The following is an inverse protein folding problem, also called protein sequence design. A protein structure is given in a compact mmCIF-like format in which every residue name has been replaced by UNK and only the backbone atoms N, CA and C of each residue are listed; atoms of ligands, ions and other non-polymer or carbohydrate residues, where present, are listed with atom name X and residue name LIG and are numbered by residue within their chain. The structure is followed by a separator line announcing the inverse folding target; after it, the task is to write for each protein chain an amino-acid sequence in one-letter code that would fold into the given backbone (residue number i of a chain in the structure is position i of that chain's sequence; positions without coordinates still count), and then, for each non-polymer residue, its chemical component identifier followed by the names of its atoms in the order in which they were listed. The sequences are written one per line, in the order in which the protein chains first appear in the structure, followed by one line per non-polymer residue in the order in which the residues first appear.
data_IF_732911159179
#
_entry.id   IF_732911159179
#
_cell.length_a   1.000
_cell.length_b   1.000
_cell.length_c   1.000
_cell.angle_alpha   90.00
_cell.angle_beta   90.00
_cell.angle_gamma   90.00
#
_symmetry.space_group_name_H-M   'P 1'
#
loop_
_entity.id
_entity.type
_entity.pdbx_description
1 polymer ?
#
# COMPACT_ATOMS: atom_id res chain seq x y z
N UNK A 1 -5.74 27.01 -20.90
CA UNK A 1 -5.56 24.98 -20.87
C UNK A 1 -3.89 24.77 -20.35
N UNK A 2 -3.16 25.40 -22.26
CA UNK A 2 -1.90 24.86 -21.62
C UNK A 2 -1.05 25.22 -20.16
N UNK A 3 -1.43 26.84 -20.08
CA UNK A 3 -0.41 26.88 -18.28
C UNK A 3 -0.95 25.81 -16.96
N UNK A 4 -2.26 25.87 -16.70
CA UNK A 4 -2.36 24.76 -16.09
C UNK A 4 -1.82 23.56 -16.62
N UNK A 5 -1.58 22.61 -17.89
CA UNK A 5 -1.10 21.33 -17.71
C UNK A 5 0.35 21.62 -17.75
N UNK A 6 0.95 22.91 -17.60
CA UNK A 6 2.43 23.18 -17.65
C UNK A 6 2.31 23.11 -16.05
N UNK A 7 1.64 23.99 -15.34
CA UNK A 7 1.44 23.70 -13.77
C UNK A 7 1.59 22.40 -13.14
N UNK A 8 1.10 21.74 -14.04
CA UNK A 8 0.42 20.34 -13.29
C UNK A 8 1.90 19.79 -13.34
N UNK A 9 2.27 19.25 -14.74
CA UNK A 9 3.13 18.67 -14.68
C UNK A 9 4.64 18.92 -13.86
N UNK A 10 4.62 20.22 -13.18
CA UNK A 10 5.94 19.76 -12.74
C UNK A 10 4.87 19.48 -10.95
N UNK A 11 4.09 19.88 -10.78
CA UNK A 11 3.22 19.73 -9.48
C UNK A 11 2.61 18.29 -9.17
N UNK A 12 2.97 17.41 -10.25
CA UNK A 12 2.26 15.95 -10.31
C UNK A 12 2.22 15.30 -9.08
N UNK A 13 3.09 15.20 -7.79
CA UNK A 13 3.26 14.49 -6.76
C UNK A 13 2.32 14.97 -6.29
N UNK A 14 2.46 16.14 -5.88
CA UNK A 14 1.26 17.48 -4.23
C UNK A 14 -0.11 17.38 -5.51
N UNK A 15 -0.59 17.64 -6.40
CA UNK A 15 -1.43 17.28 -6.98
C UNK A 15 -2.16 16.05 -6.91
N UNK A 16 -1.31 14.90 -7.19
CA UNK A 16 -2.19 13.71 -6.69
C UNK A 16 -2.39 13.47 -5.70
N UNK A 17 -1.13 13.71 -4.15
CA UNK A 17 -1.55 13.44 -2.46
C UNK A 17 -3.11 14.42 -2.23
N UNK A 18 -2.71 15.25 -2.40
CA UNK A 18 -3.74 16.28 -2.10
C UNK A 18 -5.13 16.20 -2.66
N UNK A 19 -5.01 15.48 -4.10
CA UNK A 19 -6.38 14.99 -4.46
C UNK A 19 -7.01 13.17 -3.94
N UNK A 20 -5.80 13.24 -3.84
CA UNK A 20 -6.06 11.56 -3.18
C UNK A 20 -6.87 11.63 -1.75
N UNK A 21 -6.29 12.59 -1.04
CA UNK A 21 -6.50 13.13 0.66
C UNK A 21 -8.20 13.88 0.45
N UNK A 22 -8.30 14.45 -0.41
CA UNK A 22 -9.50 15.56 -0.72
C UNK A 22 -10.74 14.53 -0.49
N UNK A 23 -10.24 13.18 -1.59
CA UNK A 23 -11.56 12.06 -2.13
C UNK A 23 -11.70 11.05 -0.80
N UNK A 24 -10.77 10.58 -0.41
CA UNK A 24 -10.47 9.87 0.40
C UNK A 24 -11.29 9.78 1.79
N UNK A 25 -11.03 11.58 2.02
CA UNK A 25 -11.54 12.44 3.79
C UNK A 25 -12.95 12.72 3.27
N UNK A 26 -13.59 12.97 2.13
CA UNK A 26 -14.41 14.08 1.81
C UNK A 26 -15.61 13.83 2.59
N UNK A 27 -15.67 12.51 3.54
CA UNK A 27 -17.16 12.41 4.30
C UNK A 27 -16.45 13.06 5.87
N UNK A 28 -15.03 13.11 6.01
CA UNK A 28 -14.79 13.72 7.38
C UNK A 28 -15.65 15.36 7.30
N UNK A 29 -15.68 16.23 6.52
CA UNK A 29 -16.08 17.19 6.76
C UNK A 29 -17.80 17.44 7.00
N UNK A 30 -18.34 16.32 6.23
CA UNK A 30 -19.89 16.62 6.21
C UNK A 30 -20.38 16.04 7.05
N UNK A 31 -19.63 14.39 7.81
CA UNK A 31 -19.68 14.14 8.80
C UNK A 31 -19.38 15.45 10.23
N UNK A 32 -18.05 16.03 10.24
CA UNK A 32 -17.98 17.30 11.21
C UNK A 32 -19.14 18.38 11.08
N UNK A 33 -19.99 18.72 10.37
CA UNK A 33 -21.19 19.35 9.94
C UNK A 33 -22.13 18.95 10.13
N UNK A 34 -21.93 17.27 10.86
CA UNK A 34 -23.87 17.06 10.88
C UNK A 34 -24.79 16.48 9.76
N UNK A 35 -23.95 16.46 9.17
CA UNK A 35 -24.48 16.15 7.09
C UNK A 35 -24.56 14.39 7.03
N UNK A 36 -23.87 13.65 8.13
CA UNK A 36 -23.46 12.35 7.66
C UNK A 36 -23.75 11.97 8.74
N UNK A 37 -24.15 10.52 9.41
CA UNK A 37 -24.23 9.68 10.56
C UNK A 37 -22.79 9.33 10.77
N UNK A 38 -21.86 9.45 10.18
CA UNK A 38 -20.56 8.41 10.04
C UNK A 38 -19.69 9.29 9.06
N UNK A 39 -18.77 8.77 9.87
CA UNK A 39 -17.10 9.55 9.03
C UNK A 39 -16.98 7.50 7.81
N UNK A 40 -16.99 7.62 6.62
CA UNK A 40 -16.92 6.85 5.80
C UNK A 40 -15.40 7.20 4.97
N UNK A 41 -14.64 6.54 5.29
CA UNK A 41 -13.13 6.51 4.47
C UNK A 41 -13.26 6.12 2.86
N UNK A 42 -12.82 6.46 2.02
CA UNK A 42 -13.29 6.68 1.07
C UNK A 42 -11.75 6.13 0.03
N UNK A 43 -11.28 4.46 0.23
CA UNK A 43 -10.08 3.84 -0.13
C UNK A 43 -9.66 3.94 -1.58
N UNK A 44 -10.24 4.22 -2.36
CA UNK A 44 -10.40 4.47 -4.07
C UNK A 44 -9.89 5.66 -4.24
N UNK A 45 -9.23 6.73 -3.03
CA UNK A 45 -8.92 7.73 -3.71
C UNK A 45 -8.30 8.06 -4.57
N UNK A 46 -6.55 7.40 -3.83
CA UNK A 46 -5.67 7.45 -4.86
C UNK A 46 -5.73 6.75 -6.35
N UNK A 47 -6.08 5.65 -6.45
CA UNK A 47 -6.69 5.25 -7.46
C UNK A 47 -7.36 6.48 -8.72
N UNK A 48 -8.54 6.82 -7.84
CA UNK A 48 -9.13 7.65 -8.68
C UNK A 48 -8.22 8.99 -8.92
N UNK A 49 -7.27 9.35 -8.14
CA UNK A 49 -6.12 10.95 -8.23
C UNK A 49 -5.12 10.23 -9.35
N UNK A 50 -4.85 9.15 -9.39
CA UNK A 50 -3.82 8.69 -10.68
C UNK A 50 -5.02 9.08 -11.75
N UNK A 51 -5.90 8.23 -11.57
CA UNK A 51 -6.87 8.29 -13.50
C UNK A 51 -6.58 9.98 -13.58
N UNK A 52 -7.23 10.87 -12.86
CA UNK A 52 -7.24 12.61 -13.28
C UNK A 52 -6.04 12.98 -13.60
N UNK A 53 -4.97 12.75 -12.64
CA UNK A 53 -3.46 13.35 -12.59
C UNK A 53 -2.80 13.03 -13.79
N UNK A 54 -2.81 11.55 -13.83
CA UNK A 54 -2.18 11.02 -15.27
C UNK A 54 -3.23 11.04 -16.52
N UNK A 55 -4.04 11.49 -16.76
CA UNK A 55 -4.96 11.89 -17.88
C UNK A 55 -4.71 13.31 -18.16
N UNK A 56 -4.83 14.10 -17.47
CA UNK A 56 -4.61 16.11 -17.68
C UNK A 56 -3.30 16.32 -17.64
N UNK A 57 -2.36 15.49 -16.75
CA UNK A 57 -0.43 15.73 -17.30
C UNK A 57 -0.51 15.12 -18.40
N UNK A 58 -0.10 13.87 -18.83
CA UNK A 58 -0.18 13.11 -19.81
C UNK A 58 -0.90 12.33 -20.94
N UNK A 59 -2.13 12.65 -20.93
CA UNK A 59 -3.29 12.07 -21.80
C UNK A 59 -3.23 10.87 -21.80
N UNK A 60 -3.20 9.85 -22.74
CA UNK A 60 -3.12 8.66 -23.67
C UNK A 60 -1.69 7.69 -23.39
N UNK A 61 -0.72 8.74 -23.99
CA UNK A 61 0.59 8.15 -23.78
C UNK A 61 1.10 8.20 -21.84
N UNK A 62 0.37 9.35 -21.16
CA UNK A 62 0.50 8.90 -19.85
C UNK A 62 -0.09 7.70 -18.91
N UNK A 63 -1.34 7.01 -20.18
CA UNK A 63 -2.16 6.32 -19.23
C UNK A 63 -1.58 4.53 -20.10
N UNK A 64 -1.10 4.77 -21.25
CA UNK A 64 -0.62 3.55 -21.99
C UNK A 64 1.04 3.20 -20.56
N UNK A 65 1.78 4.04 -20.43
CA UNK A 65 2.61 4.07 -19.54
C UNK A 65 2.33 3.45 -18.01
N UNK A 66 1.61 3.90 -17.39
CA UNK A 66 0.42 3.47 -15.99
C UNK A 66 0.45 2.35 -16.37
N UNK A 67 -0.87 2.22 -17.33
CA UNK A 67 -1.09 0.39 -17.45
C UNK A 67 -0.65 0.02 -17.50
N UNK A 68 0.65 -0.10 -18.32
CA UNK A 68 1.86 -1.11 -18.50
C UNK A 68 2.60 -2.12 -17.22
N UNK A 69 2.57 -1.21 -16.05
CA UNK A 69 3.11 -1.19 -14.66
C UNK A 69 1.78 -2.02 -14.11
N UNK A 70 0.76 -1.90 -14.39
CA UNK A 70 -0.60 -2.32 -13.74
C UNK A 70 -0.79 -3.82 -14.53
N UNK A 71 -0.34 -4.26 -15.27
CA UNK A 71 -0.36 -5.06 -16.27
C UNK A 71 0.60 -6.08 -16.30
N UNK A 72 1.60 -5.70 -15.83
CA UNK A 72 3.11 -6.44 -15.41
C UNK A 72 3.53 -7.45 -14.98
N UNK A 73 2.65 -8.40 -15.72
CA UNK A 73 2.75 -10.12 -15.18
C UNK A 73 3.56 -10.85 -15.14
N UNK A 74 4.82 -10.27 -16.31
CA UNK A 74 5.92 -11.47 -17.02
C UNK A 74 7.07 -11.05 -15.63
N UNK A 75 7.20 -11.35 -14.83
CA UNK A 75 7.98 -11.63 -13.61
C UNK A 75 8.26 -13.06 -12.76
N UNK A 76 9.07 -13.53 -12.63
CA UNK A 76 9.82 -14.44 -11.98
C UNK A 76 8.69 -14.94 -10.95
N UNK A 77 8.49 -16.43 -10.77
CA UNK A 77 7.40 -17.00 -10.12
C UNK A 77 7.73 -17.23 -8.52
N UNK A 78 9.40 -16.66 -8.17
CA UNK A 78 9.39 -16.81 -6.98
C UNK A 78 8.81 -15.10 -6.22
N UNK A 79 8.54 -14.40 -7.21
CA UNK A 79 8.13 -13.00 -6.40
C UNK A 79 6.78 -13.37 -6.47
N UNK A 80 5.77 -13.85 -7.21
CA UNK A 80 4.63 -14.63 -6.64
C UNK A 80 4.30 -15.15 -5.41
N UNK A 81 4.88 -16.09 -5.21
CA UNK A 81 5.43 -16.75 -3.82
C UNK A 81 5.59 -15.43 -3.12
N UNK A 82 6.74 -14.83 -3.08
CA UNK A 82 6.92 -13.72 -1.93
C UNK A 82 5.57 -12.78 -1.93
N UNK A 83 5.07 -12.38 -2.93
CA UNK A 83 3.91 -11.38 -2.67
C UNK A 83 2.64 -12.08 -2.16
N UNK A 84 2.41 -14.18 -2.12
CA UNK A 84 0.93 -14.19 -2.34
C UNK A 84 1.94 -14.87 -0.66
N UNK A 85 2.74 -15.27 -0.01
CA UNK A 85 2.89 -16.46 1.20
C UNK A 85 3.62 -14.97 2.33
N UNK A 86 4.62 -13.95 1.91
CA UNK A 86 5.33 -13.27 3.25
C UNK A 86 4.24 -12.53 3.66
N UNK A 87 3.15 -11.88 3.56
CA UNK A 87 2.48 -11.75 4.34
C UNK A 87 1.46 -12.52 5.33
N UNK A 88 0.95 -13.33 4.81
CA UNK A 88 0.40 -14.72 5.68
C UNK A 88 1.71 -14.86 6.89
N UNK A 89 2.56 -14.76 6.10
CA UNK A 89 3.74 -15.76 7.05
C UNK A 89 4.31 -15.09 8.41
N UNK A 90 3.85 -13.72 7.83
CA UNK A 90 4.06 -12.35 9.09
C UNK A 90 3.46 -12.52 10.21
N UNK A 91 2.29 -12.76 9.79
CA UNK A 91 1.11 -12.61 10.33
C UNK A 91 1.06 -14.12 11.38
N UNK A 92 1.18 -15.30 10.85
CA UNK A 92 1.44 -16.51 11.89
C UNK A 92 2.75 -16.36 12.32
N UNK A 93 3.74 -15.61 12.00
CA UNK A 93 5.04 -15.79 12.97
C UNK A 93 4.46 -14.39 14.25
N UNK A 94 3.79 -13.79 13.57
CA UNK A 94 3.14 -12.73 14.82
C UNK A 94 2.09 -13.44 15.72
N UNK A 95 1.39 -14.11 15.34
CA UNK A 95 0.29 -15.16 16.12
C UNK A 95 0.98 -15.94 17.00
N UNK A 96 1.77 -16.73 16.60
CA UNK A 96 2.46 -18.15 17.52
C UNK A 96 3.49 -17.38 18.53
N UNK A 97 4.80 -16.18 17.77
CA UNK A 97 5.09 -15.35 18.94
C UNK A 97 3.97 -14.84 19.99
N UNK A 98 2.84 -13.91 19.97
CA UNK A 98 1.45 -13.48 20.90
C UNK A 98 1.52 -14.87 21.90
N UNK A 99 0.91 -16.20 21.81
CA UNK A 99 0.54 -17.19 21.99
C UNK A 99 1.51 -17.72 23.03
N UNK A 100 3.48 -18.04 22.33
CA UNK A 100 4.32 -18.26 23.53
C UNK A 100 4.55 -17.20 24.25
N UNK A 101 3.93 -16.09 24.33
CA UNK A 101 4.07 -14.53 25.32
C UNK A 101 2.84 -14.57 26.16
N UNK A 102 1.88 -15.49 26.39
CA UNK A 102 0.76 -16.11 27.48
C UNK A 102 -0.80 -15.57 26.56
N UNK A 103 -0.73 -15.44 25.57
CA UNK A 103 -2.25 -15.45 25.01
C UNK A 103 -2.73 -16.53 24.91
N UNK A 104 -3.98 -16.44 25.09
CA UNK A 104 -4.42 -17.75 24.47
C UNK A 104 -4.37 -18.29 23.20
N UNK A 105 -4.50 -19.44 22.99
CA UNK A 105 -4.31 -20.31 21.70
C UNK A 105 -6.29 -20.24 21.58
N UNK A 106 -6.29 -18.74 21.29
CA UNK A 106 -7.80 -18.71 20.80
C UNK A 106 -7.48 -19.07 18.74
N UNK A 107 -7.76 -20.22 18.67
CA UNK A 107 -6.90 -20.98 17.25
C UNK A 107 -7.68 -20.08 15.57
N UNK A 108 -7.45 -20.60 14.63
CA UNK A 108 -7.56 -19.79 13.54
C UNK A 108 -9.03 -21.09 13.35
N UNK A 109 -10.12 -21.25 14.34
CA UNK A 109 -10.94 -22.33 13.86
C UNK A 109 -12.14 -22.10 13.11
N UNK A 110 -12.58 -20.28 13.10
CA UNK A 110 -13.43 -19.61 12.29
C UNK A 110 -12.27 -19.87 10.62
N UNK A 111 -11.24 -19.60 10.56
CA UNK A 111 -10.85 -19.30 9.22
C UNK A 111 -10.78 -20.82 8.36
N UNK A 112 -11.32 -20.60 7.30
CA UNK A 112 -11.68 -21.90 6.29
C UNK A 112 -11.17 -21.25 5.18
N UNK A 113 -10.72 -22.22 3.75
CA UNK A 113 -9.98 -22.08 2.72
C UNK A 113 -11.22 -21.14 1.93
N UNK A 114 -12.43 -21.89 2.12
CA UNK A 114 -13.18 -21.33 1.01
C UNK A 114 -13.66 -19.57 1.09
N UNK A 115 -13.31 -19.26 2.68
CA UNK A 115 -13.88 -17.86 3.45
C UNK A 115 -12.42 -16.82 2.42
N UNK A 116 -11.31 -17.84 2.86
CA UNK A 116 -10.11 -16.79 2.77
C UNK A 116 -10.33 -16.68 0.98
N UNK A 117 -10.57 -17.50 0.32
CA UNK A 117 -10.12 -17.54 -1.18
C UNK A 117 -11.44 -16.64 -1.64
N UNK A 118 -12.16 -16.76 -0.98
CA UNK A 118 -13.43 -15.61 -1.76
C UNK A 118 -13.39 -14.45 -1.21
N UNK A 119 -12.54 -14.17 0.03
CA UNK A 119 -11.95 -12.80 0.58
C UNK A 119 -11.12 -11.88 -0.77
N UNK A 120 -10.01 -13.03 -0.85
CA UNK A 120 -8.77 -12.68 -1.89
C UNK A 120 -9.29 -12.33 -2.99
N UNK A 121 -10.46 -13.21 -3.60
CA UNK A 121 -11.00 -12.63 -5.03
C UNK A 121 -11.92 -11.25 -4.77
N UNK A 122 -12.72 -11.37 -3.94
CA UNK A 122 -13.29 -10.05 -4.29
C UNK A 122 -12.24 -9.04 -3.43
N UNK A 123 -11.38 -8.80 -2.76
CA UNK A 123 -10.49 -7.85 -2.59
C UNK A 123 -9.42 -7.43 -3.92
N UNK A 124 -9.10 -8.18 -4.87
CA UNK A 124 -8.62 -8.46 -6.21
C UNK A 124 -9.13 -7.76 -7.07
N UNK A 125 -10.60 -7.35 -6.83
CA UNK A 125 -11.23 -6.98 -7.61
C UNK A 125 -12.41 -5.75 -7.73
N UNK A 126 -12.21 -5.41 -6.22
CA UNK A 126 -13.04 -4.26 -5.78
C UNK A 126 -12.22 -3.34 -5.50
N UNK A 127 -12.44 -2.68 -6.74
CA UNK A 127 -11.70 -0.85 -6.62
C UNK A 127 -12.08 0.10 -5.37
N UNK A 128 -13.41 -0.45 -4.79
CA UNK A 128 -13.41 0.40 -3.48
C UNK A 128 -12.97 -0.17 -1.76
N UNK A 129 -12.24 -1.24 -2.67
CA UNK A 129 -11.33 -1.89 -1.24
C UNK A 129 -9.56 -1.52 -1.61
N UNK A 130 -9.06 -1.61 -0.07
CA UNK A 130 -7.68 -0.93 0.02
C UNK A 130 -6.72 -1.53 -1.65
N UNK A 131 -6.32 -2.87 -1.80
CA UNK A 131 -5.47 -3.11 -2.99
C UNK A 131 -6.00 -2.52 -4.30
N UNK A 132 -7.32 -3.11 -4.82
CA UNK A 132 -7.27 -2.35 -6.14
C UNK A 132 -7.68 -0.35 -5.93
N UNK A 133 -7.72 0.19 -4.84
CA UNK A 133 -8.15 1.69 -4.46
C UNK A 133 -6.73 1.94 -4.78
N UNK A 134 -5.75 1.56 -4.05
CA UNK A 134 -4.50 2.26 -3.46
C UNK A 134 -3.52 1.88 -4.17
N UNK A 135 -2.98 0.87 -4.87
CA UNK A 135 -2.11 0.30 -5.48
C UNK A 135 -1.67 1.08 -6.76
N UNK A 136 -2.61 1.21 -7.70
CA UNK A 136 -2.41 1.56 -8.42
C UNK A 136 -2.18 3.26 -8.87
N UNK A 137 -2.35 4.05 -7.21
CA UNK A 137 -2.46 5.54 -7.08
C UNK A 137 -0.96 4.93 -6.59
N UNK A 138 -0.72 4.78 -5.79
CA UNK A 138 0.76 4.68 -4.93
C UNK A 138 1.98 4.64 -4.97
N UNK A 139 2.23 3.26 -6.05
CA UNK A 139 2.99 2.07 -6.17
C UNK A 139 3.00 2.83 -7.93
N UNK A 140 1.71 2.55 -8.25
CA UNK A 140 1.69 2.52 -9.89
C UNK A 140 2.13 4.56 -10.78
N UNK A 141 1.45 5.36 -9.69
CA UNK A 141 1.61 6.75 -9.97
C UNK A 141 2.83 7.29 -8.96
N UNK A 142 2.38 7.41 -7.91
CA UNK A 142 3.37 7.92 -6.71
C UNK A 142 4.56 7.80 -6.44
N UNK A 143 4.92 6.50 -6.96
CA UNK A 143 6.36 5.21 -6.26
C UNK A 143 7.38 6.07 -7.39
N UNK A 144 6.73 5.93 -8.72
CA UNK A 144 8.06 6.03 -9.80
C UNK A 144 8.43 7.53 -10.41
N UNK A 145 7.20 8.58 -9.86
CA UNK A 145 7.33 9.86 -9.35
C UNK A 145 8.15 10.55 -8.47
N UNK A 146 8.47 9.69 -7.14
CA UNK A 146 9.63 9.89 -6.08
C UNK A 146 11.08 9.39 -6.64
N UNK A 147 10.60 8.52 -6.91
CA UNK A 147 12.19 7.60 -7.42
C UNK A 147 12.78 8.04 -8.69
N UNK A 148 12.43 9.16 -9.32
CA UNK A 148 12.50 9.95 -10.55
C UNK A 148 13.88 10.82 -10.15
N UNK A 149 14.14 11.35 -9.21
CA UNK A 149 14.76 12.35 -8.53
C UNK A 149 15.73 11.62 -7.03
N UNK A 150 14.93 10.67 -6.48
CA UNK A 150 15.20 10.02 -4.92
C UNK A 150 15.70 8.83 -5.02
N UNK A 151 17.10 8.43 -4.21
CA UNK A 151 17.08 6.85 -4.76
C UNK A 151 16.07 6.16 -3.66
N UNK A 152 15.81 5.18 -3.56
CA UNK A 152 14.51 3.80 -3.32
C UNK A 152 14.50 3.99 -1.83
N UNK A 153 15.31 3.91 -1.12
CA UNK A 153 15.23 4.29 0.38
C UNK A 153 14.07 5.63 0.73
N UNK A 154 15.01 6.47 0.24
CA UNK A 154 14.19 8.05 0.46
C UNK A 154 12.57 8.14 -0.30
N UNK A 155 12.58 7.52 -1.33
CA UNK A 155 11.42 7.57 -1.65
C UNK A 155 10.08 6.44 -1.11
N UNK A 156 11.05 5.69 -0.41
CA UNK A 156 9.99 4.78 0.50
C UNK A 156 9.70 5.06 1.63
N UNK A 157 10.83 6.28 2.11
CA UNK A 157 10.84 6.75 3.65
C UNK A 157 9.34 7.79 3.18
N UNK A 158 9.63 8.79 2.00
CA UNK A 158 8.60 9.71 1.59
C UNK A 158 7.08 9.40 1.72
N UNK A 159 6.88 8.12 1.05
CA UNK A 159 5.60 7.86 0.60
C UNK A 159 5.20 7.15 1.53
N UNK A 160 5.87 6.46 2.60
CA UNK A 160 5.59 5.86 3.99
C UNK A 160 4.84 6.65 4.78
N UNK A 161 5.50 8.23 5.26
CA UNK A 161 5.06 9.37 5.67
C UNK A 161 3.64 10.01 4.78
N UNK A 162 3.31 9.78 3.52
CA UNK A 162 2.21 10.15 3.01
C UNK A 162 1.03 9.26 3.01
N UNK A 163 1.13 8.47 2.74
CA UNK A 163 0.14 6.66 3.01
C UNK A 163 0.08 6.82 4.44
N UNK A 164 0.83 6.68 5.32
CA UNK A 164 0.27 6.80 6.65
C UNK A 164 -0.15 7.90 7.17
N UNK A 165 0.21 9.30 6.75
CA UNK A 165 -0.42 10.31 7.16
C UNK A 165 -2.46 9.86 6.54
N UNK A 166 -2.33 9.78 5.18
CA UNK A 166 -3.51 9.57 4.25
C UNK A 166 -4.28 8.87 4.99
N UNK A 167 -3.98 7.68 6.32
CA UNK A 167 -4.33 6.65 7.18
C UNK A 167 -5.59 7.34 8.20
N UNK A 168 -4.74 8.92 8.69
CA UNK A 168 -5.26 9.67 10.23
C UNK A 168 -6.70 9.39 10.17
N UNK A 169 -7.62 9.47 9.82
CA UNK A 169 -9.17 9.70 9.91
C UNK A 169 -9.51 8.14 10.53
N UNK A 170 -8.74 6.96 9.84
CA UNK A 170 -9.13 5.99 10.60
C UNK A 170 -8.47 5.66 11.92
N UNK A 171 -7.36 6.45 12.13
CA UNK A 171 -7.13 6.32 13.83
C UNK A 171 -8.01 7.08 14.49
N UNK A 172 -8.25 8.30 14.05
CA UNK A 172 -9.34 9.47 14.70
C UNK A 172 -10.25 8.91 14.76
N UNK A 173 -11.19 7.91 13.86
CA UNK A 173 -12.38 7.50 13.93
C UNK A 173 -12.27 5.71 14.55
N UNK A 174 -11.43 5.48 14.96
CA UNK A 174 -11.27 3.93 15.34
C UNK A 174 -11.25 2.74 14.38
N UNK A 175 -11.01 2.85 13.29
CA UNK A 175 -11.30 1.67 12.48
C UNK A 175 -9.89 1.65 12.21
N UNK A 176 -8.59 1.82 12.87
CA UNK A 176 -7.32 1.68 12.83
C UNK A 176 -6.46 1.74 14.37
N UNK A 177 -6.06 1.30 14.65
CA UNK A 177 -5.27 1.40 15.89
C UNK A 177 -4.00 2.66 15.62
N UNK A 178 -3.42 3.20 16.34
CA UNK A 178 -2.88 4.11 16.94
C UNK A 178 -1.37 3.14 16.19
N UNK A 179 -0.76 2.01 16.17
CA UNK A 179 0.42 0.81 16.02
C UNK A 179 -0.02 0.92 14.32
N UNK A 180 -1.27 1.10 13.92
CA UNK A 180 -1.57 1.15 12.03
C UNK A 180 -0.73 2.11 11.78
N UNK A 181 -0.45 3.66 11.96
CA UNK A 181 0.26 4.40 11.39
C UNK A 181 1.85 3.76 11.27
N UNK A 182 2.66 3.69 12.24
CA UNK A 182 4.01 3.35 12.31
C UNK A 182 4.03 1.70 11.11
N UNK A 183 3.06 1.12 11.49
CA UNK A 183 2.68 -0.44 10.77
C UNK A 183 2.80 -0.05 9.16
N UNK A 184 2.25 0.95 9.12
CA UNK A 184 1.83 1.48 7.26
C UNK A 184 2.84 2.18 7.00
N UNK A 185 3.84 2.93 7.70
CA UNK A 185 5.11 4.06 7.60
C UNK A 185 6.52 2.33 6.78
N UNK A 186 6.45 1.08 7.47
CA UNK A 186 7.28 0.23 7.80
C UNK A 186 6.99 -0.51 6.44
N UNK A 187 5.57 -0.83 6.57
CA UNK A 187 5.32 -2.06 5.64
C UNK A 187 5.19 -1.52 3.95
N UNK A 188 4.82 -0.27 4.09
CA UNK A 188 5.76 0.46 2.75
C UNK A 188 7.03 0.48 2.37
N UNK A 189 8.11 0.06 3.10
CA UNK A 189 9.30 -0.01 2.61
C UNK A 189 9.66 -1.34 1.56
N UNK A 190 8.66 -2.50 2.28
CA UNK A 190 8.72 -3.88 1.78
C UNK A 190 7.76 -3.59 0.20
N UNK A 191 6.51 -3.04 0.00
CA UNK A 191 5.61 -2.65 -1.14
C UNK A 191 7.23 -2.23 -2.00
N UNK A 192 7.71 -1.02 -2.35
CA UNK A 192 8.88 -0.50 -2.62
C UNK A 192 9.72 -1.77 -3.19
N UNK A 193 10.98 -1.91 -2.46
CA UNK A 193 11.57 -3.28 -2.39
C UNK A 193 10.87 -4.53 -3.32
N UNK A 194 9.60 -4.95 -3.33
CA UNK A 194 8.75 -6.15 -4.15
C UNK A 194 8.80 -4.98 -5.63
N UNK A 195 8.47 -3.69 -5.23
CA UNK A 195 7.79 -3.08 -6.53
C UNK A 195 9.39 -2.95 -7.27
N UNK A 196 10.45 -2.76 -7.03
CA UNK A 196 11.86 -2.63 -7.79
C UNK A 196 11.90 -3.51 -7.86
N UNK A 197 12.20 -5.35 -7.59
CA UNK A 197 12.78 -6.23 -7.59
C UNK A 197 11.73 -6.65 -8.47
N UNK A 198 10.53 -6.35 -8.94
CA UNK A 198 9.66 -6.81 -10.13
C UNK A 198 9.65 -6.01 -11.29
N UNK A 199 10.75 -4.91 -11.60
CA UNK A 199 11.05 -4.59 -12.58
C UNK A 199 9.41 -3.32 -12.57
N UNK A 200 9.10 -2.82 -11.53
CA UNK A 200 8.32 -1.96 -11.44
C UNK A 200 6.69 -2.52 -11.22
N UNK A 201 6.50 -3.62 -11.09
CA UNK A 201 4.85 -4.54 -11.70
C UNK A 201 3.99 -3.92 -10.10
N UNK A 202 3.17 -3.14 -10.40
CA UNK A 202 2.08 -2.94 -9.25
C UNK A 202 0.97 -4.29 -8.92
N UNK A 203 1.14 -5.37 -10.22
CA UNK A 203 0.46 -6.56 -10.01
C UNK A 203 1.30 -6.96 -8.61
N UNK A 204 2.02 -7.03 -8.69
CA UNK A 204 2.99 -7.93 -7.47
C UNK A 204 2.67 -7.65 -5.99
N UNK A 205 2.34 -5.46 -6.09
CA UNK A 205 2.37 -4.68 -5.16
C UNK A 205 0.67 -5.04 -4.58
N UNK A 206 -0.21 -5.29 -5.68
CA UNK A 206 -1.42 -5.64 -5.62
C UNK A 206 -1.66 -7.00 -4.56
N UNK A 207 -0.98 -7.73 -5.13
CA UNK A 207 -1.37 -9.40 -4.95
C UNK A 207 -0.58 -9.12 -3.59
N UNK A 208 0.52 -9.02 -2.74
CA UNK A 208 0.88 -8.54 -1.66
C UNK A 208 -0.65 -7.91 -0.36
N UNK A 209 -0.82 -6.94 -0.68
CA UNK A 209 -1.73 -5.94 -0.32
C UNK A 209 -2.98 -6.97 0.08
N UNK A 210 -3.09 -7.45 -0.92
CA UNK A 210 -4.61 -8.34 -1.04
C UNK A 210 -4.13 -9.45 -0.33
N UNK A 211 -3.23 -10.14 -0.68
CA UNK A 211 -2.68 -11.37 0.47
C UNK A 211 -2.68 -10.55 2.15
N UNK A 212 -1.81 -9.10 2.25
CA UNK A 212 -2.09 -8.92 3.65
C UNK A 212 -3.17 -8.89 4.29
N UNK A 213 -4.12 -8.22 3.48
CA UNK A 213 -5.82 -8.32 4.08
C UNK A 213 -6.38 -9.24 4.31
N UNK A 214 -5.82 -10.54 3.77
CA UNK A 214 -6.83 -12.00 3.51
C UNK A 214 -6.55 -12.52 4.47
N UNK A 215 -5.69 -12.41 5.40
CA UNK A 215 -4.97 -12.92 6.62
C UNK A 215 -4.55 -12.28 7.21
N UNK A 216 -4.64 -11.45 8.41
CA UNK A 216 -4.13 -10.69 9.27
C UNK A 216 -3.76 -11.78 10.60
N UNK A 217 -3.29 -10.91 11.89
CA UNK A 217 -3.18 -11.17 13.01
C UNK A 217 -4.58 -11.11 13.83
N UNK A 218 -5.69 -10.20 13.19
CA UNK A 218 -7.42 -10.15 13.77
C UNK A 218 -7.90 -11.68 13.49
N UNK A 219 -7.00 -12.42 12.20
CA UNK A 219 -7.94 -13.96 11.99
C UNK A 219 -7.16 -15.17 13.43
N UNK A 220 -6.12 -14.70 14.39
CA UNK A 220 -6.66 -15.43 15.67
C UNK A 220 -7.18 -15.08 16.72
N UNK A 221 -8.07 -14.15 16.66
CA UNK A 221 -9.09 -13.85 17.58
C UNK A 221 -8.76 -13.41 18.95
N UNK A 222 -7.39 -12.74 18.69
CA UNK A 222 -6.71 -12.03 20.34
C UNK A 222 -7.51 -11.14 20.38
N UNK A 223 -8.03 -10.95 22.00
CA UNK A 223 -8.97 -9.45 22.56
C UNK A 223 -7.83 -8.92 23.79
N UNK A 224 -8.52 -7.58 23.78
CA UNK A 224 -8.13 -7.02 24.76
C UNK A 224 -6.49 -6.51 24.95
N UNK A 225 -5.99 -6.86 25.67
CA UNK A 225 -4.05 -6.52 26.18
C UNK A 225 -3.48 -7.52 25.27
N UNK A 226 -3.65 -8.42 24.52
CA UNK A 226 -3.10 -9.54 23.20
C UNK A 226 -3.41 -8.91 22.05
N UNK A 227 -4.10 -8.24 21.35
CA UNK A 227 -4.35 -7.33 20.64
C UNK A 227 -3.62 -6.68 20.61
N UNK A 228 -3.29 -5.87 21.33
CA UNK A 228 -2.32 -4.60 21.73
C UNK A 228 -0.85 -5.08 21.36
N UNK A 229 -0.92 -6.69 22.55
CA UNK A 229 0.34 -6.91 22.34
C UNK A 229 0.84 -7.55 20.34
N UNK A 230 -0.06 -8.04 20.17
CA UNK A 230 0.05 -8.68 18.36
C UNK A 230 0.51 -7.77 17.81
N UNK A 231 -0.41 -6.44 17.99
CA UNK A 231 0.37 -5.29 17.23
C UNK A 231 1.61 -4.76 17.08
N UNK A 232 2.01 -5.08 18.36
CA UNK A 232 3.32 -4.45 18.65
C UNK A 232 4.54 -5.49 18.10
N UNK A 233 3.89 -7.09 18.28
CA UNK A 233 4.65 -7.74 17.63
C UNK A 233 5.13 -7.57 15.92
N UNK A 234 3.73 -7.37 15.51
CA UNK A 234 3.71 -7.36 14.05
C UNK A 234 4.36 -6.17 13.33
N UNK A 235 4.60 -4.73 14.58
CA UNK A 235 5.19 -3.92 14.09
C UNK A 235 7.15 -4.42 13.83
N UNK A 236 7.33 -4.82 14.87
CA UNK A 236 8.62 -6.10 14.96
C UNK A 236 8.78 -6.35 14.25
N UNK A 237 7.71 -7.27 13.75
CA UNK A 237 7.97 -8.23 12.54
C UNK A 237 8.12 -7.29 11.32
N UNK A 238 7.76 -6.46 11.01
CA UNK A 238 7.90 -5.87 10.03
C UNK A 238 8.99 -5.05 9.53
N UNK A 239 9.65 -4.26 10.86
CA UNK A 239 10.84 -3.85 11.11
C UNK A 239 11.68 -4.57 10.58
N UNK A 240 12.00 -6.04 11.25
CA UNK A 240 12.81 -7.29 10.95
C UNK A 240 13.20 -7.01 8.96
N UNK A 241 11.93 -7.81 8.82
CA UNK A 241 11.70 -7.59 7.48
C UNK A 241 11.95 -6.87 6.60
N UNK A 242 11.68 -5.51 6.53
CA UNK A 242 12.04 -4.20 6.29
C UNK A 242 13.62 -4.24 6.18
N UNK A 243 14.16 -3.94 7.50
CA UNK A 243 15.53 -4.00 7.23
C UNK A 243 16.09 -5.33 6.86
N UNK A 244 15.88 -6.29 6.92
CA UNK A 244 16.31 -7.43 6.01
C UNK A 244 16.04 -6.92 4.46
N UNK A 245 15.20 -6.48 3.94
CA UNK A 245 15.43 -6.43 2.48
C UNK A 245 16.42 -5.01 2.14
N UNK A 246 16.71 -4.11 3.45
CA UNK A 246 17.20 -2.90 3.08
C UNK A 246 18.97 -3.29 3.37
N UNK A 247 19.17 -4.32 3.84
CA UNK A 247 20.69 -5.26 3.95
C UNK A 247 20.71 -6.07 3.26
N UNK A 248 20.48 -6.76 2.92
CA UNK A 248 20.55 -8.26 2.40
C UNK A 248 20.61 -8.14 0.78
N UNK A 249 19.55 -6.99 0.52
CA UNK A 249 19.03 -6.87 -1.29
C UNK A 249 19.32 -5.84 -1.39
N UNK A 250 20.56 -5.07 -1.68
CA UNK A 250 21.11 -3.66 -1.49
C UNK A 250 20.98 -3.27 -3.01
N UNK A 251 21.01 -4.33 -4.11
CA UNK A 251 20.07 -4.18 -5.65
C UNK A 251 19.10 -3.68 -5.81
N UNK A 252 17.86 -3.64 -4.40
CA UNK A 252 16.36 -3.34 -4.31
C UNK A 252 16.53 -1.99 -4.26
N UNK A 253 17.56 -1.47 -3.41
CA UNK A 253 17.97 0.30 -2.67
C UNK A 253 18.96 0.93 -3.40
N UNK A 254 19.38 0.96 -4.10
CA UNK A 254 20.23 1.73 -4.70
C UNK A 254 20.19 1.97 -6.54
N UNK A 255 19.76 3.34 -6.61
CA UNK A 255 19.81 4.04 -7.94
C UNK A 255 19.99 2.80 -9.02
N UNK A 256 19.28 2.36 -10.17
CA UNK A 256 19.68 1.78 -11.25
C UNK A 256 20.08 3.08 -11.98
N UNK A 257 21.69 2.65 -12.80
CA UNK A 257 21.82 3.68 -13.74
C UNK A 257 20.64 4.45 -14.50
N UNK A 258 19.87 3.33 -14.95
CA UNK A 258 18.39 4.24 -15.93
C UNK A 258 18.00 4.20 -14.70
N UNK A 259 16.53 4.84 -14.51
CA UNK A 259 15.30 5.16 -13.73
C UNK A 259 14.60 3.61 -14.12
N UNK A 260 14.23 2.68 -13.54
CA UNK A 260 13.40 1.60 -13.82
C UNK A 260 12.55 1.97 -14.82
N UNK A 261 12.04 2.93 -14.98
CA UNK A 261 10.94 4.21 -15.69
C UNK A 261 11.50 4.83 -16.48
N UNK A 262 11.21 4.97 -17.66
CA UNK A 262 11.62 6.17 -18.08
C UNK A 262 10.50 7.13 -17.88
N UNK A 263 10.99 8.04 -17.18
CA UNK A 263 10.03 9.48 -16.94
C UNK A 263 9.77 10.07 -18.02
N UNK A 264 9.89 10.32 -19.18
CA UNK A 264 9.83 10.69 -20.69
C UNK A 264 9.07 10.06 -21.83
N UNK A 265 8.40 10.39 -22.03
CA UNK A 265 7.71 10.16 -23.78
C UNK A 265 9.02 11.15 -24.75
N UNK A 266 9.46 11.16 -25.33
CA UNK A 266 10.64 12.30 -26.17
C UNK A 266 9.43 12.74 -26.79
N UNK A 267 9.94 14.23 -26.50
CA UNK A 267 9.12 15.21 -26.95
C UNK A 267 8.68 15.44 -28.38
#
# INVERSE_FOLDING_TARGET
MLRFTVWLQHHRLSAFFVLAYAISWSSWPLYALGLMPQMEFVPCGPLVAAVFVTGLAWGRNGFKAWGRRLIRWRVGWAWYAVAILLPPLMALVTGFANIALGAPASGTAEVTWSGLLTVFAMRLVDPLDGPLGEEPGFRGHALPLLQAGRTPLRAAAVLGILVSGWHLPLVVFGQLSLIGLPSTFVITFLYVWLFNRTGGSVLLTLLFHDSQGTFTVASFGFAGADTGRAELIYLGVLLVAALATILLDRDAWHPSPAPAVGVRPRM
#
